data_IF_333145915012
#
_entry.id   IF_333145915012
#
_cell.length_a   1.000
_cell.length_b   1.000
_cell.length_c   1.000
_cell.angle_alpha   90.00
_cell.angle_beta   90.00
_cell.angle_gamma   90.00
#
_symmetry.space_group_name_H-M   'P 1'
#
loop_
_entity.id
_entity.type
_entity.pdbx_description
1 polymer ?
#
# COMPACT_ATOMS: atom_id res chain seq x y z
N UNK A 1 36.95 -17.31 2.09
CA UNK A 1 36.58 -16.92 3.36
C UNK A 1 35.58 -15.83 3.19
N UNK A 2 34.34 -15.33 2.15
CA UNK A 2 34.02 -14.48 2.35
C UNK A 2 32.53 -14.27 2.07
N UNK A 3 32.02 -15.59 1.83
CA UNK A 3 30.69 -16.04 1.84
C UNK A 3 29.79 -15.93 3.20
N UNK A 4 30.60 -16.29 4.05
CA UNK A 4 29.99 -16.01 5.54
C UNK A 4 29.62 -14.95 6.10
N UNK A 5 30.12 -13.44 5.76
CA UNK A 5 30.04 -12.75 6.39
C UNK A 5 28.72 -11.63 5.25
N UNK A 6 28.90 -12.12 4.74
CA UNK A 6 27.66 -11.81 4.04
C UNK A 6 26.07 -11.81 4.34
N UNK A 7 25.87 -13.43 4.99
CA UNK A 7 24.81 -14.07 5.49
C UNK A 7 24.49 -13.40 6.76
N UNK A 8 25.36 -13.10 7.94
CA UNK A 8 25.37 -12.19 8.88
C UNK A 8 24.81 -11.12 8.73
N UNK A 9 24.82 -10.17 7.82
CA UNK A 9 24.18 -8.98 7.84
C UNK A 9 22.26 -8.54 6.90
N UNK A 10 22.03 -9.56 6.27
CA UNK A 10 20.88 -10.06 6.29
C UNK A 10 19.73 -10.11 7.57
N UNK A 11 20.75 -10.98 8.41
CA UNK A 11 20.07 -11.22 9.99
C UNK A 11 19.64 -9.55 10.77
N UNK A 12 19.56 -8.84 10.71
CA UNK A 12 19.84 -7.84 11.06
C UNK A 12 18.80 -6.25 11.03
N UNK A 13 18.51 -7.06 10.09
CA UNK A 13 16.85 -5.84 9.51
C UNK A 13 15.77 -6.45 9.82
N UNK A 14 15.24 -7.16 10.22
CA UNK A 14 14.32 -7.96 10.73
C UNK A 14 13.60 -7.48 11.99
N UNK A 15 13.88 -6.57 12.60
CA UNK A 15 13.04 -5.77 14.09
C UNK A 15 11.34 -5.92 13.26
N UNK A 16 10.89 -6.85 14.27
CA UNK A 16 9.30 -6.44 14.20
C UNK A 16 8.79 -5.15 15.16
N UNK A 17 7.89 -4.08 14.90
CA UNK A 17 7.42 -3.12 15.83
C UNK A 17 6.75 -3.97 16.75
N UNK A 18 7.23 -3.52 17.95
CA UNK A 18 6.66 -4.13 19.12
C UNK A 18 5.14 -3.52 19.16
N UNK A 19 3.92 -5.09 19.30
CA UNK A 19 2.62 -4.43 19.12
C UNK A 19 2.61 -3.82 20.56
N UNK A 20 2.18 -2.37 20.68
CA UNK A 20 1.64 -1.65 21.88
C UNK A 20 0.01 -1.52 21.69
N UNK A 21 -0.29 -2.68 22.47
CA UNK A 21 -1.52 -2.76 22.81
C UNK A 21 -2.23 -1.60 23.38
N UNK A 22 -2.40 -0.73 23.17
CA UNK A 22 -2.72 0.74 24.07
C UNK A 22 -4.36 0.80 23.96
N UNK A 23 -5.06 0.52 25.26
CA UNK A 23 -6.16 0.23 25.36
C UNK A 23 -7.18 1.35 24.59
N UNK A 24 -8.18 0.89 24.20
CA UNK A 24 -9.27 1.84 23.77
C UNK A 24 -10.04 2.08 25.09
N UNK A 25 -10.24 3.41 25.87
CA UNK A 25 -11.24 3.35 26.29
C UNK A 25 -12.35 4.61 25.59
N UNK A 26 -13.12 3.86 24.98
CA UNK A 26 -14.73 4.43 24.63
C UNK A 26 -15.06 5.45 26.42
N UNK A 27 -15.55 6.41 26.50
CA UNK A 27 -16.35 7.27 27.22
C UNK A 27 -17.58 6.93 26.85
N UNK A 28 -18.52 5.68 27.56
CA UNK A 28 -19.74 5.49 27.81
C UNK A 28 -20.17 6.87 27.58
N UNK A 29 -21.62 7.32 27.48
CA UNK A 29 -22.74 8.45 27.49
C UNK A 29 -23.16 8.35 28.85
N UNK A 30 -23.32 8.99 29.93
CA UNK A 30 -23.90 8.93 31.35
C UNK A 30 -25.38 8.91 31.12
N UNK A 31 -25.67 8.12 31.16
CA UNK A 31 -27.08 8.05 31.29
C UNK A 31 -27.65 9.09 32.47
N UNK A 32 -29.06 9.84 32.66
CA UNK A 32 -29.57 10.58 33.63
C UNK A 32 -29.05 11.25 35.01
N UNK A 33 -29.61 12.90 34.67
CA UNK A 33 -30.28 12.92 35.89
C UNK A 33 -31.81 14.01 35.38
N UNK A 34 -32.91 13.73 35.26
CA UNK A 34 -33.83 14.38 35.00
C UNK A 34 -34.02 15.02 36.18
N UNK A 35 -33.44 16.01 36.25
CA UNK A 35 -34.51 17.36 36.96
C UNK A 35 -35.32 17.87 36.59
N UNK A 36 -36.29 17.16 37.44
CA UNK A 36 -37.89 18.16 37.55
C UNK A 36 -37.74 19.05 38.11
N UNK A 37 -37.87 20.01 37.05
CA UNK A 37 -38.44 21.33 37.40
C UNK A 37 -39.73 22.01 37.07
N UNK A 38 -40.09 21.88 38.55
CA UNK A 38 -41.79 22.39 38.68
C UNK A 38 -41.85 23.69 37.93
N UNK A 39 -43.05 23.81 37.27
CA UNK A 39 -43.97 24.86 36.32
C UNK A 39 -43.78 25.50 37.90
N UNK A 40 -43.39 26.70 38.20
CA UNK A 40 -43.61 27.78 38.92
C UNK A 40 -45.07 28.91 38.09
N UNK A 41 -46.22 29.01 38.76
CA UNK A 41 -47.26 29.95 38.01
C UNK A 41 -46.65 31.11 37.94
N UNK A 42 -47.02 31.88 36.64
CA UNK A 42 -46.41 32.88 36.79
C UNK A 42 -47.18 34.17 37.25
N UNK A 43 -47.17 34.76 38.64
CA UNK A 43 -48.00 35.71 39.00
C UNK A 43 -48.34 36.72 38.29
N UNK A 44 -49.33 36.42 38.40
CA UNK A 44 -49.94 38.19 37.41
C UNK A 44 -49.76 39.18 38.24
N UNK A 45 -49.06 40.18 37.77
CA UNK A 45 -49.41 41.44 37.84
C UNK A 45 -48.43 42.29 37.28
N UNK A 46 -48.83 43.28 36.25
CA UNK A 46 -48.08 43.77 35.39
C UNK A 46 -48.66 44.60 34.05
N UNK A 47 -49.35 45.63 34.71
CA UNK A 47 -49.91 46.57 33.09
C UNK A 47 -49.09 47.09 32.15
N UNK A 48 -49.20 46.59 31.11
CA UNK A 48 -48.04 47.14 30.07
C UNK A 48 -47.69 48.11 30.31
N UNK A 49 -46.79 48.80 29.79
CA UNK A 49 -46.36 50.01 29.93
C UNK A 49 -47.10 50.85 28.49
N UNK A 50 -47.70 52.43 28.79
CA UNK A 50 -48.59 52.77 27.80
C UNK A 50 -47.17 52.67 26.41
N UNK A 51 -47.61 51.82 25.30
CA UNK A 51 -47.42 51.77 23.99
C UNK A 51 -46.85 53.07 23.64
N UNK A 52 -45.47 53.88 23.71
CA UNK A 52 -45.24 54.91 23.36
C UNK A 52 -45.82 54.95 21.45
N UNK A 53 -46.08 55.31 21.22
CA UNK A 53 -46.73 55.99 20.01
C UNK A 53 -45.58 55.98 18.88
N UNK A 54 -45.60 55.91 17.35
CA UNK A 54 -44.55 55.53 16.63
C UNK A 54 -43.84 56.85 16.85
N UNK A 55 -42.82 56.48 17.42
CA UNK A 55 -41.28 57.57 17.42
C UNK A 55 -40.85 57.68 15.91
N UNK A 56 -41.12 58.69 15.11
CA UNK A 56 -40.32 59.06 13.81
C UNK A 56 -39.43 59.11 14.38
N UNK A 57 -38.36 58.23 13.63
CA UNK A 57 -37.22 58.11 13.68
C UNK A 57 -36.68 59.66 12.56
N UNK A 58 -35.64 60.60 13.10
CA UNK A 58 -35.36 61.65 12.66
C UNK A 58 -34.33 60.95 11.43
N UNK A 59 -34.53 61.99 10.47
CA UNK A 59 -33.41 61.74 9.35
C UNK A 59 -31.69 61.64 9.58
N UNK A 60 -31.32 61.81 10.05
CA UNK A 60 -30.06 61.49 10.67
C UNK A 60 -29.98 59.83 11.36
N UNK A 61 -30.93 59.92 11.89
CA UNK A 61 -30.54 58.27 12.44
C UNK A 61 -31.11 57.30 11.65
N UNK A 62 -32.16 57.51 10.67
CA UNK A 62 -32.55 56.74 9.62
C UNK A 62 -31.38 56.29 8.28
N UNK A 63 -30.35 57.38 8.17
CA UNK A 63 -29.26 57.36 7.54
C UNK A 63 -28.00 56.86 8.67
N UNK A 64 -28.13 56.71 9.55
CA UNK A 64 -27.32 56.23 10.56
C UNK A 64 -27.33 54.11 10.41
N UNK A 65 -28.80 54.26 10.32
CA UNK A 65 -29.06 52.72 10.59
C UNK A 65 -29.06 52.36 9.28
N UNK A 66 -29.27 52.66 8.01
CA UNK A 66 -28.43 52.26 6.83
C UNK A 66 -27.28 52.03 6.64
N UNK A 67 -25.97 53.38 6.94
CA UNK A 67 -24.99 52.38 6.59
C UNK A 67 -24.48 51.42 7.81
N UNK A 68 -25.09 51.10 9.16
CA UNK A 68 -24.93 50.44 9.80
C UNK A 68 -25.63 49.08 9.53
N UNK A 69 -26.85 48.77 8.37
CA UNK A 69 -27.07 47.58 7.75
C UNK A 69 -26.24 47.58 6.74
N UNK A 70 -25.69 48.39 5.88
CA UNK A 70 -24.78 48.06 4.84
C UNK A 70 -23.50 47.76 5.85
N UNK A 71 -23.10 48.13 6.26
CA UNK A 71 -21.65 47.58 7.19
C UNK A 71 -21.66 46.06 7.17
N UNK A 72 -23.03 45.54 8.26
CA UNK A 72 -23.28 44.63 8.55
C UNK A 72 -23.32 43.57 7.44
N UNK A 73 -23.81 44.03 6.18
CA UNK A 73 -24.24 43.24 5.01
C UNK A 73 -22.39 43.18 4.52
N UNK A 74 -21.92 44.02 4.26
CA UNK A 74 -20.34 43.94 3.62
C UNK A 74 -19.66 42.86 4.71
N UNK A 75 -20.21 42.88 5.86
CA UNK A 75 -19.08 42.34 6.55
C UNK A 75 -19.84 40.45 6.79
N UNK A 76 -21.17 40.49 6.46
CA UNK A 76 -21.65 38.65 6.07
C UNK A 76 -21.00 38.77 4.73
N UNK A 77 -21.23 39.62 3.96
CA UNK A 77 -20.57 39.13 2.25
C UNK A 77 -19.09 38.58 2.41
N UNK A 78 -17.95 39.55 3.34
CA UNK A 78 -16.60 39.04 3.10
C UNK A 78 -16.20 37.57 3.68
N UNK A 79 -17.03 37.79 5.03
CA UNK A 79 -17.10 36.03 5.79
C UNK A 79 -17.47 35.00 4.86
N UNK A 80 -18.29 35.51 4.48
CA UNK A 80 -18.93 34.12 2.77
C UNK A 80 -17.23 34.04 1.85
N UNK A 81 -17.29 35.08 1.49
CA UNK A 81 -16.01 35.14 0.43
C UNK A 81 -14.71 34.12 1.25
N UNK A 82 -14.54 34.84 2.58
CA UNK A 82 -13.22 33.97 2.88
C UNK A 82 -13.50 32.54 3.68
N UNK A 83 -14.81 32.49 3.78
CA UNK A 83 -15.25 30.80 3.80
C UNK A 83 -14.94 29.62 2.88
N UNK A 84 -15.45 30.52 1.33
CA UNK A 84 -15.24 29.77 0.23
C UNK A 84 -13.90 29.57 -0.14
N UNK A 85 -12.77 30.78 0.23
CA UNK A 85 -11.59 30.68 0.10
C UNK A 85 -10.98 29.66 0.60
N UNK A 86 -11.62 29.39 2.03
CA UNK A 86 -11.01 28.07 2.63
C UNK A 86 -11.09 26.94 2.19
N UNK A 87 -12.57 26.71 2.01
CA UNK A 87 -13.29 25.34 1.45
C UNK A 87 -12.29 25.36 0.12
N UNK A 88 -12.08 25.90 -0.74
CA UNK A 88 -11.22 25.85 -2.11
C UNK A 88 -9.73 25.61 -1.69
N UNK A 89 -9.46 25.88 -1.07
CA UNK A 89 -7.68 25.57 -0.29
C UNK A 89 -7.89 23.94 0.08
N UNK A 90 -8.57 23.88 1.31
CA UNK A 90 -8.87 22.50 1.53
C UNK A 90 -9.34 21.71 0.64
N UNK A 91 -10.02 21.70 -0.33
CA UNK A 91 -10.54 21.05 -1.90
C UNK A 91 -9.15 20.65 -2.21
N UNK A 92 -8.30 21.92 -2.83
CA UNK A 92 -7.02 21.68 -3.45
C UNK A 92 -6.25 21.11 -2.75
N UNK A 93 -5.85 21.43 -1.28
CA UNK A 93 -4.99 20.61 -0.58
C UNK A 93 -5.55 19.20 -0.99
N UNK A 94 -6.55 18.66 -0.32
CA UNK A 94 -6.67 17.06 -0.61
C UNK A 94 -7.30 16.42 -2.01
N UNK A 95 -7.39 17.11 -3.48
CA UNK A 95 -6.74 17.11 -4.49
C UNK A 95 -5.11 17.14 -4.71
N UNK A 96 -4.73 17.19 -4.26
CA UNK A 96 -2.86 17.03 -3.95
C UNK A 96 -2.35 15.67 -3.33
N UNK A 97 -3.03 15.40 -2.50
CA UNK A 97 -2.88 14.60 -1.50
C UNK A 97 -3.48 13.35 -2.01
N UNK A 98 -4.41 13.31 -3.02
CA UNK A 98 -5.03 11.82 -3.58
C UNK A 98 -4.56 12.05 -4.77
N UNK A 99 -3.73 12.86 -5.58
CA UNK A 99 -3.22 12.56 -6.95
C UNK A 99 -2.04 12.00 -6.22
N UNK A 100 -0.80 12.51 -4.96
CA UNK A 100 0.17 12.26 -4.72
C UNK A 100 0.29 10.62 -4.23
N UNK A 101 -0.84 10.28 -3.19
CA UNK A 101 -1.27 8.89 -3.37
C UNK A 101 -0.82 8.29 -4.37
N UNK A 102 -1.97 8.52 -5.58
CA UNK A 102 -2.24 8.15 -6.85
C UNK A 102 -1.10 7.46 -7.31
N UNK A 103 -0.17 8.97 -7.71
CA UNK A 103 1.12 8.85 -8.03
C UNK A 103 2.51 7.42 -7.51
N UNK A 104 2.28 7.72 -6.45
CA UNK A 104 3.20 6.64 -5.01
C UNK A 104 2.79 4.99 -5.59
N UNK A 105 1.08 5.20 -6.14
CA UNK A 105 1.05 3.61 -5.81
C UNK A 105 1.36 3.34 -7.56
N UNK A 106 1.25 3.92 -8.01
CA UNK A 106 1.49 3.62 -9.86
C UNK A 106 2.81 3.58 -9.42
N UNK A 107 3.82 4.00 -8.79
CA UNK A 107 5.25 4.08 -8.95
C UNK A 107 5.70 2.25 -7.73
N UNK A 108 4.92 2.44 -7.44
CA UNK A 108 4.91 0.57 -6.43
C UNK A 108 4.13 -0.22 -7.42
N UNK A 109 3.44 -0.10 -8.03
CA UNK A 109 2.94 -1.03 -9.14
C UNK A 109 3.90 -1.41 -10.46
N UNK A 110 4.66 -0.06 -10.75
CA UNK A 110 5.93 -0.34 -11.52
C UNK A 110 6.98 -1.20 -11.14
N UNK A 111 7.34 -0.58 -10.08
CA UNK A 111 8.10 -1.30 -9.23
C UNK A 111 8.24 -2.91 -8.82
N UNK A 112 7.01 -3.03 -8.32
CA UNK A 112 6.51 -4.78 -8.32
C UNK A 112 6.84 -5.42 -9.73
N UNK A 113 6.09 -4.74 -10.80
CA UNK A 113 5.79 -5.49 -12.05
C UNK A 113 7.37 -5.67 -12.62
N UNK A 114 8.42 -4.95 -12.20
CA UNK A 114 9.99 -5.17 -12.59
C UNK A 114 10.41 -6.07 -11.56
N UNK A 115 10.38 -5.79 -10.49
CA UNK A 115 10.85 -7.41 -9.56
C UNK A 115 9.96 -8.27 -9.81
N UNK A 116 8.72 -8.75 -10.33
CA UNK A 116 8.70 -10.22 -11.03
C UNK A 116 9.26 -10.40 -11.82
N UNK A 117 9.63 -9.61 -12.94
CA UNK A 117 10.45 -9.90 -14.05
C UNK A 117 11.55 -10.27 -13.86
N UNK A 118 11.96 -9.69 -13.24
CA UNK A 118 13.72 -9.70 -12.32
C UNK A 118 13.64 -11.29 -11.60
N UNK A 119 12.65 -12.21 -11.10
CA UNK A 119 12.07 -12.91 -10.18
C UNK A 119 11.93 -14.28 -11.13
N UNK A 120 11.52 -13.78 -12.32
CA UNK A 120 11.47 -14.41 -13.41
C UNK A 120 12.82 -14.96 -14.35
N UNK A 121 12.92 -14.20 -14.77
CA UNK A 121 14.60 -14.21 -15.42
C UNK A 121 15.78 -15.05 -14.19
N UNK A 122 15.77 -14.74 -13.22
CA UNK A 122 16.55 -15.52 -11.92
C UNK A 122 15.91 -17.07 -11.93
N UNK A 123 14.75 -17.18 -11.88
CA UNK A 123 14.42 -18.34 -12.05
C UNK A 123 14.42 -19.23 -13.17
N UNK A 124 14.16 -18.43 -14.16
CA UNK A 124 14.65 -19.16 -15.47
C UNK A 124 16.26 -19.43 -15.40
N UNK A 125 17.37 -18.45 -15.40
CA UNK A 125 18.84 -19.02 -15.04
C UNK A 125 19.06 -19.85 -14.05
N UNK A 126 18.45 -19.49 -12.93
CA UNK A 126 18.59 -21.38 -11.88
C UNK A 126 17.89 -22.38 -12.42
N UNK A 127 17.21 -22.18 -13.14
CA UNK A 127 16.05 -23.31 -13.89
C UNK A 127 17.37 -24.05 -15.08
N UNK A 128 17.84 -22.89 -15.15
CA UNK A 128 18.97 -23.22 -16.80
C UNK A 128 20.32 -24.22 -15.86
N UNK A 129 20.70 -23.19 -15.06
CA UNK A 129 21.77 -23.35 -14.57
C UNK A 129 21.77 -24.93 -13.98
N UNK A 130 20.61 -25.69 -13.02
CA UNK A 130 20.41 -26.71 -12.67
C UNK A 130 20.27 -28.06 -13.67
N UNK A 131 19.73 -27.71 -14.74
CA UNK A 131 20.19 -28.52 -16.14
C UNK A 131 20.85 -28.94 -16.30
N UNK A 132 21.93 -27.44 -16.56
CA UNK A 132 23.63 -27.78 -16.75
C UNK A 132 24.36 -28.85 -16.00
N UNK A 133 23.77 -28.75 -14.45
CA UNK A 133 24.57 -29.25 -13.48
C UNK A 133 23.59 -30.51 -13.45
N UNK A 134 23.08 -31.06 -13.63
CA UNK A 134 22.84 -32.00 -14.14
C UNK A 134 23.45 -33.33 -14.92
N UNK A 135 23.97 -34.74 -13.94
CA UNK A 135 24.37 -35.47 -14.95
C UNK A 135 23.13 -36.28 -15.79
N UNK A 136 23.96 -37.06 -17.31
CA UNK A 136 23.05 -37.39 -17.63
C UNK A 136 22.43 -38.52 -17.37
N UNK A 137 23.07 -38.97 -16.40
CA UNK A 137 22.12 -40.30 -15.66
C UNK A 137 21.12 -39.74 -14.44
N UNK A 138 21.36 -38.69 -14.04
CA UNK A 138 19.91 -38.32 -13.20
C UNK A 138 19.10 -37.40 -14.51
N UNK A 139 19.04 -36.73 -15.25
CA UNK A 139 18.30 -36.66 -16.42
C UNK A 139 17.60 -37.74 -17.23
N UNK A 140 18.58 -38.62 -16.97
CA UNK A 140 17.88 -40.51 -17.25
C UNK A 140 17.32 -41.13 -16.43
N UNK A 141 17.30 -40.69 -15.36
CA UNK A 141 16.51 -41.79 -14.30
C UNK A 141 15.04 -42.29 -14.17
N UNK A 142 14.49 -41.30 -14.09
CA UNK A 142 13.20 -41.42 -14.70
C UNK A 142 12.55 -42.62 -15.85
N UNK A 143 14.06 -42.79 -16.50
CA UNK A 143 13.40 -43.96 -17.56
C UNK A 143 13.24 -45.34 -17.05
N UNK A 144 12.18 -46.28 -17.66
CA UNK A 144 11.27 -47.50 -16.41
C UNK A 144 12.34 -48.43 -16.95
N UNK A 145 13.41 -48.66 -17.98
CA UNK A 145 14.05 -49.66 -18.00
C UNK A 145 15.23 -49.60 -18.52
N UNK A 146 16.40 -50.12 -18.31
CA UNK A 146 18.02 -50.28 -18.63
C UNK A 146 17.94 -50.16 -19.96
N UNK A 147 17.23 -50.10 -20.82
CA UNK A 147 17.68 -50.30 -22.40
C UNK A 147 17.09 -48.30 -22.92
N UNK A 148 16.31 -48.44 -22.25
CA UNK A 148 15.81 -46.92 -22.47
C UNK A 148 16.14 -45.50 -21.96
N UNK A 149 17.10 -46.18 -20.67
CA UNK A 149 18.23 -45.24 -20.02
C UNK A 149 18.86 -45.06 -20.29
N UNK A 150 19.86 -46.07 -20.35
CA UNK A 150 21.14 -46.29 -21.37
C UNK A 150 21.16 -45.48 -22.60
N UNK A 151 19.72 -45.65 -23.81
CA UNK A 151 19.97 -44.84 -24.92
C UNK A 151 19.68 -43.50 -24.68
N UNK A 152 19.23 -43.19 -23.26
CA UNK A 152 18.74 -41.45 -23.45
C UNK A 152 20.29 -41.21 -22.93
N UNK A 153 20.80 -41.82 -22.04
CA UNK A 153 22.04 -41.54 -21.33
C UNK A 153 23.06 -41.16 -22.76
N UNK A 154 22.84 -41.84 -23.90
CA UNK A 154 23.93 -42.08 -25.01
C UNK A 154 23.65 -40.76 -25.50
N UNK A 155 22.33 -40.37 -25.70
CA UNK A 155 21.65 -39.29 -26.56
C UNK A 155 22.16 -38.09 -25.86
N UNK A 156 22.12 -38.02 -24.45
CA UNK A 156 22.77 -36.81 -23.53
C UNK A 156 23.95 -36.58 -23.66
N UNK A 157 24.71 -37.57 -24.02
CA UNK A 157 26.27 -37.18 -23.98
C UNK A 157 26.59 -36.99 -25.26
N UNK A 158 26.09 -37.41 -26.50
CA UNK A 158 26.07 -36.80 -27.59
C UNK A 158 25.57 -34.84 -27.70
N UNK A 159 25.01 -34.42 -26.63
CA UNK A 159 25.22 -32.91 -27.45
C UNK A 159 26.99 -32.19 -26.60
N UNK A 160 27.01 -31.45 -27.44
CA UNK A 160 28.39 -30.89 -26.92
C UNK A 160 28.58 -30.27 -26.30
N UNK A 161 27.64 -29.71 -25.23
CA UNK A 161 27.71 -29.10 -24.17
C UNK A 161 28.06 -30.39 -22.84
N UNK A 162 27.59 -31.72 -23.34
CA UNK A 162 28.22 -32.48 -22.25
C UNK A 162 29.06 -33.44 -22.55
N UNK A 163 29.56 -33.09 -23.84
CA UNK A 163 30.75 -34.25 -24.65
C UNK A 163 31.92 -34.78 -23.65
N UNK A 164 32.39 -33.24 -23.09
CA UNK A 164 33.34 -33.15 -22.11
C UNK A 164 32.73 -33.33 -20.36
N UNK A 165 32.22 -34.20 -19.75
CA UNK A 165 31.71 -34.61 -18.78
C UNK A 165 32.68 -36.14 -18.68
N UNK A 166 32.74 -36.23 -17.17
CA UNK A 166 33.51 -37.41 -17.29
C UNK A 166 33.02 -39.06 -17.18
N UNK A 167 31.74 -39.07 -16.76
CA UNK A 167 30.70 -39.78 -17.27
C UNK A 167 30.77 -40.17 -18.95
N UNK A 168 30.40 -38.93 -19.57
CA UNK A 168 30.48 -39.23 -21.06
C UNK A 168 31.42 -39.72 -21.68
N UNK A 169 32.77 -39.05 -21.20
CA UNK A 169 34.11 -39.43 -21.36
C UNK A 169 34.13 -41.50 -21.62
N UNK A 170 34.01 -41.89 -20.18
CA UNK A 170 33.91 -42.89 -19.89
C UNK A 170 33.03 -44.02 -20.89
N UNK A 171 31.11 -43.61 -20.62
CA UNK A 171 30.44 -43.95 -22.01
C UNK A 171 31.17 -44.07 -23.39
N UNK A 172 31.91 -43.05 -24.04
CA UNK A 172 32.33 -43.03 -25.68
C UNK A 172 33.50 -44.26 -25.26
N UNK A 173 34.40 -44.01 -24.03
CA UNK A 173 35.69 -45.09 -24.32
C UNK A 173 35.31 -46.69 -24.26
N UNK A 174 33.71 -46.74 -23.80
CA UNK A 174 33.37 -48.36 -23.65
C UNK A 174 32.44 -48.71 -24.98
N UNK A 175 32.24 -47.95 -25.64
CA UNK A 175 31.86 -48.26 -27.12
C UNK A 175 32.92 -47.90 -28.23
N UNK A 176 33.66 -47.72 -27.69
CA UNK A 176 34.98 -47.27 -28.67
C UNK A 176 36.17 -48.35 -28.17
N UNK A 177 35.96 -48.91 -27.45
CA UNK A 177 36.53 -50.82 -27.81
C UNK A 177 35.77 -51.30 -28.42
N UNK A 178 36.43 -51.84 -29.33
CA UNK A 178 35.46 -52.69 -30.39
C UNK A 178 35.58 -54.03 -29.30
N UNK A 179 34.52 -54.58 -29.51
CA UNK A 179 34.28 -56.12 -28.84
C UNK A 179 35.56 -57.24 -28.90
N UNK A 180 36.37 -57.08 -28.37
CA UNK A 180 37.90 -57.97 -28.12
C UNK A 180 37.01 -58.96 -27.01
N UNK A 181 36.11 -60.07 -26.88
CA UNK A 181 35.85 -60.86 -25.74
C UNK A 181 34.64 -61.76 -26.97
N UNK A 182 35.18 -62.81 -27.32
CA UNK A 182 34.72 -63.92 -28.14
C UNK A 182 33.94 -64.00 -29.37
#
# INVERSE_FOLDING_TARGET
>A
MLAVVVLWQIAREVTPPASESGASKSPVPATAAMAAVQPQAPAATGLPPPVSGPSFATPSELRARRKAGQAQMDERNQLQRDAEIRKQADQDARRKTDDDMRQAQERVRTEEAELRKRLDELTRQQKAIVIEQKSPQQVCADRPNFISRGMCEAYECEKPERANLPFCIDMHARRALPDYIN
#
